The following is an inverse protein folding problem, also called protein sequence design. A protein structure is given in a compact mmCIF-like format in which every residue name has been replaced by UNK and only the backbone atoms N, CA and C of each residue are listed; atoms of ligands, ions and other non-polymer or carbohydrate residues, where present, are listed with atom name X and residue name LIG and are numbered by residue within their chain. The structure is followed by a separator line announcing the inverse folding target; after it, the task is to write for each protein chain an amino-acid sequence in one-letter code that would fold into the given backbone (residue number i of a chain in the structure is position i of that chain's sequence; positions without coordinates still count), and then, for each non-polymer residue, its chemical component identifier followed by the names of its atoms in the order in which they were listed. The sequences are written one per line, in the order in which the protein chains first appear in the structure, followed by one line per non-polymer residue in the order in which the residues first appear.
data_IF_828979722681
#
_entry.id   IF_828979722681
#
_cell.length_a   1.000
_cell.length_b   1.000
_cell.length_c   1.000
_cell.angle_alpha   90.00
_cell.angle_beta   90.00
_cell.angle_gamma   90.00
#
_symmetry.space_group_name_H-M   'P 1'
#
loop_
_entity.id
_entity.type
_entity.pdbx_description
1 polymer ?
#
# COMPACT_ATOMS: atom_id res chain seq x y z
N UNK A 1 0.14 20.59 15.60
CA UNK A 1 0.44 19.67 15.24
C UNK A 1 -0.27 19.34 14.65
N UNK A 2 -0.34 19.18 13.03
CA UNK A 2 -1.22 19.04 11.24
C UNK A 2 -0.90 17.18 11.40
N UNK A 3 -2.48 17.04 11.49
CA UNK A 3 -2.73 16.02 11.29
C UNK A 3 -3.13 15.50 9.35
N UNK A 4 -2.43 14.74 8.54
CA UNK A 4 -2.41 14.49 7.26
C UNK A 4 -3.12 13.12 6.50
N UNK A 5 -4.22 13.25 5.90
CA UNK A 5 -4.88 11.79 5.86
C UNK A 5 -4.34 11.80 3.92
N UNK A 6 -3.46 10.55 3.54
CA UNK A 6 -2.81 10.74 2.83
C UNK A 6 -2.82 9.55 1.78
N UNK A 7 -3.34 9.45 0.52
CA UNK A 7 -3.67 8.70 -0.54
C UNK A 7 -3.12 8.03 -1.19
N UNK A 8 -2.02 7.20 -0.12
CA UNK A 8 -1.03 6.26 -0.82
C UNK A 8 -0.52 5.64 0.17
N UNK A 9 0.67 4.08 -0.09
CA UNK A 9 0.96 3.41 0.95
C UNK A 9 2.18 4.31 1.83
N UNK A 10 2.46 3.97 2.98
CA UNK A 10 3.22 4.77 3.69
C UNK A 10 4.81 4.29 3.50
N UNK A 11 5.19 3.32 2.49
CA UNK A 11 6.40 3.17 2.03
C UNK A 11 6.58 3.81 1.12
N UNK A 12 5.81 4.38 -0.19
CA UNK A 12 5.87 5.19 -0.59
C UNK A 12 5.63 6.69 -0.57
N UNK A 13 6.58 7.03 0.08
CA UNK A 13 5.89 8.62 0.29
C UNK A 13 7.67 9.30 -0.41
N UNK A 14 6.71 10.62 -1.03
CA UNK A 14 7.55 10.68 -2.01
C UNK A 14 8.74 11.80 -0.88
N UNK A 15 10.15 12.10 -1.23
CA UNK A 15 11.02 12.99 -0.78
C UNK A 15 11.07 14.24 0.18
N UNK A 16 9.71 14.95 -0.46
CA UNK A 16 9.23 16.13 0.40
C UNK A 16 8.54 15.44 1.62
N UNK A 17 7.79 14.09 2.03
CA UNK A 17 7.25 13.48 2.35
C UNK A 17 7.85 12.79 3.70
N UNK A 18 9.03 12.88 3.71
CA UNK A 18 10.05 12.12 4.18
C UNK A 18 9.83 12.10 5.44
N UNK A 19 9.72 11.07 6.45
CA UNK A 19 9.09 10.90 7.54
C UNK A 19 10.72 10.41 8.41
N UNK A 20 10.76 10.84 9.81
CA UNK A 20 11.48 10.60 10.88
C UNK A 20 11.63 9.11 11.22
N UNK A 21 10.22 8.83 11.43
CA UNK A 21 9.60 7.13 11.87
C UNK A 21 8.27 6.86 11.27
N UNK A 22 8.08 5.34 11.09
CA UNK A 22 7.28 4.60 9.95
C UNK A 22 6.61 3.84 11.68
N UNK A 23 5.56 3.86 11.74
CA UNK A 23 4.95 3.12 12.79
C UNK A 23 4.52 2.02 12.18
N UNK A 24 4.39 0.65 12.78
CA UNK A 24 3.86 -0.31 12.63
C UNK A 24 3.44 -1.46 13.67
N UNK A 25 2.43 -1.85 13.77
CA UNK A 25 1.79 -2.45 14.31
C UNK A 25 2.06 -4.26 14.24
N UNK A 26 3.25 -4.66 15.27
CA UNK A 26 3.42 -6.25 15.12
C UNK A 26 2.91 -6.78 16.69
N UNK A 27 3.30 -8.28 16.54
CA UNK A 27 2.74 -9.12 17.76
C UNK A 27 4.27 -8.94 18.78
N UNK A 28 3.61 -9.03 19.95
CA UNK A 28 4.65 -9.06 21.05
C UNK A 28 6.11 -9.80 21.28
N UNK A 29 5.86 -10.77 20.41
CA UNK A 29 7.05 -11.47 20.32
C UNK A 29 7.75 -11.21 19.03
N UNK A 30 7.80 -10.29 18.37
CA UNK A 30 8.33 -9.70 16.79
C UNK A 30 8.75 -10.64 15.95
N UNK A 31 7.77 -11.74 15.78
CA UNK A 31 7.46 -12.56 14.72
C UNK A 31 7.15 -12.25 14.04
N UNK A 32 7.15 -11.74 12.08
CA UNK A 32 5.94 -11.80 11.22
C UNK A 32 5.20 -12.84 11.09
N UNK A 33 4.37 -12.77 10.54
CA UNK A 33 3.40 -13.34 10.26
C UNK A 33 3.81 -13.94 8.67
N UNK A 34 3.49 -15.26 8.04
CA UNK A 34 4.21 -15.35 6.66
C UNK A 34 2.99 -15.31 6.08
N UNK A 35 1.61 -15.14 6.19
CA UNK A 35 0.70 -15.08 5.66
C UNK A 35 0.97 -13.75 4.57
N UNK A 36 -0.47 -13.40 3.76
CA UNK A 36 -0.60 -12.56 2.85
C UNK A 36 -1.40 -10.81 3.74
N UNK A 37 -0.48 -10.17 3.56
CA UNK A 37 -0.54 -9.32 4.46
C UNK A 37 -0.07 -8.06 4.80
N UNK A 38 0.28 -7.27 6.08
CA UNK A 38 0.79 -6.01 6.49
C UNK A 38 2.15 -6.44 6.77
N UNK A 39 2.37 -7.92 7.17
CA UNK A 39 3.67 -8.29 7.19
C UNK A 39 4.80 -8.73 6.00
N UNK A 40 3.79 -9.51 5.06
CA UNK A 40 4.16 -9.53 3.95
C UNK A 40 4.57 -8.35 3.26
N UNK A 41 4.33 -7.45 2.96
CA UNK A 41 4.06 -5.61 2.80
C UNK A 41 4.93 -5.08 3.17
N UNK A 42 5.17 -5.06 4.73
CA UNK A 42 6.45 -4.46 5.13
C UNK A 42 8.06 -5.10 4.49
N UNK A 43 7.69 -6.49 5.21
CA UNK A 43 9.40 -7.40 4.28
C UNK A 43 9.48 -6.75 2.68
N UNK A 44 8.93 -7.02 1.96
CA UNK A 44 9.05 -6.55 0.70
C UNK A 44 9.60 -5.28 0.53
N UNK A 45 9.27 -4.36 1.29
CA UNK A 45 9.83 -2.60 1.34
C UNK A 45 11.20 -2.64 2.30
N UNK A 46 10.92 -3.23 3.48
CA UNK A 46 12.29 -3.50 4.02
C UNK A 46 13.53 -4.13 3.59
N UNK A 47 13.39 -5.13 3.09
CA UNK A 47 13.98 -6.37 2.62
C UNK A 47 14.38 -7.52 3.53
N UNK A 48 15.16 -8.68 2.59
CA UNK A 48 14.97 -9.85 3.03
C UNK A 48 15.86 -9.72 5.20
N UNK A 49 16.36 -8.82 5.62
CA UNK A 49 16.94 -8.29 6.76
C UNK A 49 15.90 -8.34 8.30
N UNK A 50 14.49 -8.09 7.87
CA UNK A 50 13.68 -7.59 8.27
C UNK A 50 13.68 -8.49 9.82
N UNK A 51 13.15 -9.58 9.86
CA UNK A 51 13.51 -10.73 11.15
C UNK A 51 14.38 -10.51 11.58
N UNK A 52 15.70 -10.26 11.02
CA UNK A 52 16.97 -10.37 12.09
C UNK A 52 16.85 -8.80 12.79
N UNK A 53 16.52 -8.02 11.83
CA UNK A 53 16.42 -6.78 13.14
C UNK A 53 15.64 -6.64 13.85
N UNK A 54 14.37 -7.79 13.92
CA UNK A 54 13.77 -7.55 14.87
C UNK A 54 14.26 -8.59 16.06
N UNK A 55 14.82 -9.71 15.54
CA UNK A 55 15.41 -10.65 16.69
C UNK A 55 16.71 -9.95 17.11
N UNK A 56 17.10 -8.94 16.69
CA UNK A 56 18.51 -8.01 17.28
C UNK A 56 18.12 -7.23 18.43
N UNK A 57 16.95 -6.47 18.11
CA UNK A 57 16.11 -5.82 19.31
C UNK A 57 15.61 -6.68 20.48
N UNK A 58 14.22 -7.74 19.80
CA UNK A 58 14.01 -8.62 21.17
C UNK A 58 15.29 -9.35 22.11
N UNK A 59 15.89 -9.69 21.45
CA UNK A 59 17.36 -9.89 22.65
C UNK A 59 17.62 -9.38 23.13
N UNK A 60 17.32 -8.25 23.54
CA UNK A 60 17.59 -6.85 24.26
C UNK A 60 16.82 -6.85 25.58
N UNK A 61 15.51 -7.66 25.20
CA UNK A 61 14.28 -7.26 25.99
C UNK A 61 14.25 -8.85 27.01
N UNK A 62 14.01 -8.41 28.00
CA UNK A 62 13.95 -9.39 29.42
C UNK A 62 12.65 -9.95 29.39
N UNK A 63 12.52 -11.56 29.30
CA UNK A 63 11.81 -12.65 28.16
C UNK A 63 11.62 -12.71 26.99
N UNK A 64 12.02 -11.80 26.26
CA UNK A 64 11.83 -11.74 25.02
C UNK A 64 10.51 -11.65 24.12
N UNK A 65 9.71 -10.79 25.51
CA UNK A 65 8.38 -10.55 24.89
C UNK A 65 8.23 -9.05 25.48
N UNK A 66 7.56 -8.50 24.51
CA UNK A 66 7.10 -7.14 24.18
C UNK A 66 5.70 -7.25 25.02
N UNK A 67 6.01 -6.03 26.56
CA UNK A 67 4.62 -5.57 27.02
C UNK A 67 3.67 -4.71 25.97
N UNK A 68 2.25 -4.88 26.33
CA UNK A 68 1.10 -5.03 25.19
C UNK A 68 0.48 -3.34 25.79
N UNK A 69 0.95 -1.78 25.03
CA UNK A 69 1.08 -1.62 24.17
C UNK A 69 2.19 -1.26 24.29
N UNK A 70 3.82 -1.08 23.87
CA UNK A 70 5.00 -0.63 23.88
C UNK A 70 5.52 -0.72 22.21
N UNK A 71 6.57 0.30 22.47
CA UNK A 71 7.21 0.82 21.54
C UNK A 71 9.12 0.16 21.35
N UNK A 72 9.58 -0.15 20.32
CA UNK A 72 10.78 -0.53 20.15
C UNK A 72 11.46 0.21 18.92
N UNK A 73 12.31 0.55 18.87
CA UNK A 73 12.96 1.24 18.02
C UNK A 73 13.78 0.01 17.21
N UNK A 74 13.08 -0.10 15.70
CA UNK A 74 13.90 -1.10 14.82
C UNK A 74 14.43 0.07 13.62
N UNK A 75 15.63 -0.44 13.20
CA UNK A 75 16.63 -0.19 12.10
C UNK A 75 15.51 -0.26 10.88
N UNK A 76 15.91 1.40 9.76
CA UNK A 76 14.75 1.21 9.19
C UNK A 76 15.40 0.49 7.79
N UNK A 77 16.06 -0.65 7.56
CA UNK A 77 16.10 -1.48 6.27
C UNK A 77 16.73 -0.25 5.16
N UNK A 78 15.40 -0.69 4.24
CA UNK A 78 15.27 0.18 2.82
C UNK A 78 14.36 1.36 2.96
N UNK A 79 13.74 1.03 4.11
CA UNK A 79 12.73 2.15 4.36
C UNK A 79 13.20 3.50 4.07
N UNK A 80 11.87 4.65 3.78
CA UNK A 80 12.72 6.23 3.86
C UNK A 80 12.48 6.81 4.96
N UNK A 81 12.48 6.20 6.26
CA UNK A 81 12.51 6.60 7.12
C UNK A 81 13.86 6.43 7.87
N UNK A 82 13.93 7.56 9.19
CA UNK A 82 15.18 7.47 10.34
C UNK A 82 15.32 6.01 10.71
N UNK A 83 13.99 5.52 11.68
CA UNK A 83 13.72 3.82 11.93
C UNK A 83 12.39 4.01 12.14
N UNK A 84 11.96 2.16 12.06
CA UNK A 84 11.03 1.79 12.44
C UNK A 84 10.68 1.40 13.72
N UNK A 85 9.09 2.25 14.00
CA UNK A 85 9.03 2.01 15.43
C UNK A 85 7.68 0.48 15.53
N UNK A 86 8.32 -0.09 15.89
CA UNK A 86 7.64 -1.70 16.10
C UNK A 86 6.55 -1.04 17.03
N UNK A 87 5.14 -1.54 17.05
CA UNK A 87 4.31 -1.58 18.25
C UNK A 87 3.78 -2.55 18.52
N UNK A 88 4.39 -3.26 19.53
CA UNK A 88 3.88 -4.60 20.09
C UNK A 88 2.15 -4.18 20.71
N UNK A 89 1.03 -4.73 19.69
CA UNK A 89 -0.71 -4.69 19.97
C UNK A 89 -0.90 -5.96 20.01
N UNK A 90 -0.40 -6.61 19.54
CA UNK A 90 -1.02 -8.27 19.62
C UNK A 90 0.00 -9.29 20.33
N UNK A 91 -0.64 -10.19 20.85
CA UNK A 91 -0.08 -11.36 21.75
C UNK A 91 0.73 -12.05 20.80
N UNK A 92 1.90 -12.99 21.32
CA UNK A 92 2.51 -13.54 20.46
C UNK A 92 2.13 -14.31 19.05
N UNK A 93 2.51 -14.66 18.17
CA UNK A 93 1.88 -15.41 17.45
C UNK A 93 2.55 -16.72 17.08
N UNK A 94 2.15 -17.82 17.54
CA UNK A 94 2.74 -19.10 16.77
C UNK A 94 2.87 -19.81 15.90
N UNK A 95 4.15 -19.89 15.64
CA UNK A 95 4.03 -20.49 14.13
C UNK A 95 2.83 -20.10 12.91
N UNK A 96 1.34 -20.30 12.74
CA UNK A 96 1.05 -19.64 11.32
C UNK A 96 0.13 -19.26 11.83
N UNK A 97 -0.90 -19.13 13.01
CA UNK A 97 -1.36 -18.53 13.33
C UNK A 97 -1.64 -17.10 13.94
N UNK A 98 -2.55 -16.20 13.09
CA UNK A 98 -2.65 -14.89 13.07
C UNK A 98 -3.28 -14.26 14.95
N UNK A 99 -2.64 -13.42 15.69
CA UNK A 99 -3.29 -13.27 16.57
C UNK A 99 -4.87 -12.49 16.08
N UNK A 100 -5.49 -12.27 17.06
CA UNK A 100 -6.89 -11.22 17.01
C UNK A 100 -6.55 -10.26 16.94
N UNK A 101 -6.98 -8.81 15.95
CA UNK A 101 -6.88 -7.98 15.96
C UNK A 101 -7.10 -7.27 17.41
N UNK A 102 -6.08 -6.05 18.33
CA UNK A 102 -6.46 -5.33 18.82
C UNK A 102 -7.59 -4.80 19.24
N UNK A 103 -8.06 -4.42 20.71
CA UNK A 103 -9.33 -3.65 20.72
C UNK A 103 -8.68 -1.92 20.15
N UNK A 104 -9.97 -1.31 20.42
CA UNK A 104 -9.87 -0.08 20.30
C UNK A 104 -8.88 1.20 21.16
N UNK A 105 -9.08 0.65 22.23
CA UNK A 105 -8.25 1.05 23.46
C UNK A 105 -6.85 0.92 23.35
N UNK A 106 -6.46 -0.33 22.63
CA UNK A 106 -5.18 -0.47 22.95
C UNK A 106 -4.17 -0.12 21.56
N UNK A 107 -5.30 -0.18 20.49
CA UNK A 107 -4.98 0.83 19.40
C UNK A 107 -4.73 2.23 20.00
N UNK A 108 -5.67 2.97 20.50
CA UNK A 108 -5.52 4.30 20.77
C UNK A 108 -4.34 4.34 21.78
N UNK A 109 -4.29 3.57 22.67
CA UNK A 109 -2.92 3.71 23.55
C UNK A 109 -1.50 3.41 22.75
N UNK A 110 -1.58 2.60 21.63
CA UNK A 110 -0.42 2.37 20.56
C UNK A 110 -0.06 3.52 19.71
N UNK A 111 -0.76 4.15 19.77
CA UNK A 111 -0.57 5.63 18.68
C UNK A 111 -0.14 6.66 19.95
N UNK A 112 -0.53 6.49 20.88
CA UNK A 112 -0.52 7.65 22.20
C UNK A 112 1.37 7.63 22.12
N UNK A 113 1.71 5.83 22.45
CA UNK A 113 3.04 5.82 23.25
C UNK A 113 4.06 5.56 21.88
N UNK A 114 3.47 5.64 20.31
CA UNK A 114 4.44 5.72 19.37
C UNK A 114 4.82 7.85 19.42
N UNK A 115 4.00 8.50 19.44
CA UNK A 115 3.92 10.19 19.53
C UNK A 115 4.90 10.36 20.42
N UNK A 116 4.84 9.74 21.80
CA UNK A 116 5.49 9.70 23.16
C UNK A 116 7.17 9.30 22.85
N UNK A 117 7.25 8.40 21.84
CA UNK A 117 8.25 7.78 21.42
C UNK A 117 9.01 8.49 21.08
N UNK A 118 8.23 8.83 19.71
CA UNK A 118 8.85 10.02 18.78
C UNK A 118 9.18 11.31 18.87
N UNK A 119 8.01 11.70 19.56
CA UNK A 119 8.69 12.95 20.35
C UNK A 119 10.15 13.02 21.50
N UNK A 120 10.17 12.03 22.39
CA UNK A 120 11.30 12.02 23.07
C UNK A 120 12.86 11.62 22.51
N UNK A 121 12.80 11.58 20.90
CA UNK A 121 13.61 11.32 20.35
C UNK A 121 13.41 12.35 19.14
N UNK A 122 13.16 13.86 19.39
CA UNK A 122 12.77 14.68 18.34
C UNK A 122 12.92 14.61 16.77
N UNK A 123 11.79 13.44 16.76
CA UNK A 123 10.85 13.45 15.59
C UNK A 123 9.94 14.26 15.18
N UNK A 124 10.07 14.96 14.23
CA UNK A 124 8.60 16.20 13.95
C UNK A 124 8.19 15.57 13.54
N UNK A 125 8.19 14.73 12.28
CA UNK A 125 7.14 14.09 11.69
C UNK A 125 6.95 12.44 11.63
N UNK A 126 6.19 11.74 11.61
CA UNK A 126 5.39 10.35 11.76
C UNK A 126 4.86 10.04 10.89
N UNK A 127 4.59 8.65 10.62
CA UNK A 127 3.80 8.12 9.58
C UNK A 127 3.20 6.89 10.10
N UNK A 128 2.23 6.91 9.65
CA UNK A 128 1.19 5.57 10.49
C UNK A 128 0.25 4.78 9.00
N UNK A 129 0.77 3.54 9.05
CA UNK A 129 -0.34 3.00 8.02
C UNK A 129 -1.63 2.63 8.82
N UNK A 130 -2.66 2.05 8.44
CA UNK A 130 -3.49 1.55 8.93
C UNK A 130 -3.40 0.60 10.04
N UNK A 131 -3.31 0.70 11.70
CA UNK A 131 -3.01 -0.44 12.62
C UNK A 131 -3.75 -1.16 12.95
N UNK A 132 -3.57 -2.23 13.73
CA UNK A 132 -4.50 -3.08 14.38
C UNK A 132 -4.93 -3.87 13.30
N UNK A 133 -4.18 -4.96 12.40
CA UNK A 133 -4.46 -5.47 11.39
C UNK A 133 -4.65 -7.24 11.82
N UNK A 134 -5.78 -7.74 11.55
CA UNK A 134 -5.98 -9.21 11.98
C UNK A 134 -7.42 -9.54 11.78
N UNK A 135 -7.77 -10.80 11.98
CA UNK A 135 -8.89 -11.54 12.72
C UNK A 135 -9.88 -11.15 13.48
N UNK A 136 -11.01 -10.41 13.46
CA UNK A 136 -11.57 -9.37 14.36
C UNK A 136 -11.45 -8.33 14.11
N UNK A 137 -10.77 -7.24 12.38
CA UNK A 137 -10.48 -5.92 13.07
C UNK A 137 -11.47 -5.36 13.06
N UNK A 138 -11.26 -3.89 13.45
CA UNK A 138 -12.14 -2.89 13.41
C UNK A 138 -12.25 -2.61 12.02
N UNK A 139 -13.18 -1.78 10.97
CA UNK A 139 -13.12 -1.59 9.43
C UNK A 139 -12.18 -0.59 9.52
N UNK A 140 -11.47 -0.81 8.17
CA UNK A 140 -10.12 0.15 8.14
C UNK A 140 -10.33 1.08 8.01
N UNK A 141 -11.23 2.06 7.64
CA UNK A 141 -11.46 3.64 7.77
C UNK A 141 -11.85 3.99 9.11
N UNK A 142 -12.39 3.39 10.17
CA UNK A 142 -12.09 3.58 11.43
C UNK A 142 -10.95 3.44 11.98
N UNK A 143 -10.35 2.55 11.72
CA UNK A 143 -8.55 2.27 12.67
C UNK A 143 -7.83 3.49 12.28
N UNK A 144 -7.74 3.89 10.81
CA UNK A 144 -7.44 5.75 10.52
C UNK A 144 -8.07 6.12 11.39
N UNK A 145 -9.11 6.21 11.00
CA UNK A 145 -9.99 7.90 11.95
C UNK A 145 -9.25 7.98 13.50
N UNK A 146 -9.39 6.62 14.33
CA UNK A 146 -8.89 6.39 15.58
C UNK A 146 -7.63 6.96 15.77
N UNK A 147 -6.35 6.72 14.45
CA UNK A 147 -4.96 7.27 14.87
C UNK A 147 -5.32 8.69 14.95
N UNK A 148 -5.97 9.96 13.80
CA UNK A 148 -6.40 10.96 13.92
C UNK A 148 -6.76 11.50 15.31
N UNK A 149 -8.07 10.96 15.52
CA UNK A 149 -8.60 11.04 17.06
C UNK A 149 -7.51 10.64 18.05
N UNK A 150 -6.36 9.86 18.13
CA UNK A 150 -5.10 9.41 19.11
C UNK A 150 -4.34 10.75 18.85
N UNK A 151 -3.90 11.36 17.37
CA UNK A 151 -2.68 12.37 17.48
C UNK A 151 -3.28 13.17 18.12
N UNK A 152 -4.85 13.72 18.18
CA UNK A 152 -5.86 15.27 18.53
C UNK A 152 -5.32 14.86 20.17
N UNK A 153 -5.66 13.47 20.92
CA UNK A 153 -5.47 13.78 22.03
C UNK A 153 -3.96 13.50 22.51
N UNK A 154 -2.90 13.42 22.07
CA UNK A 154 -1.88 14.17 22.13
C UNK A 154 -1.29 15.55 21.86
N UNK A 155 -1.40 16.03 20.93
CA UNK A 155 -2.03 17.14 21.26
C UNK A 155 -2.52 17.92 22.44
N UNK A 156 -3.50 17.57 22.70
CA UNK A 156 -4.40 18.31 23.80
C UNK A 156 -3.26 17.89 24.83
N UNK A 157 -2.98 16.75 25.46
CA UNK A 157 -1.97 16.18 26.02
C UNK A 157 -0.65 17.32 26.18
N UNK A 158 -0.37 17.98 25.34
CA UNK A 158 1.09 18.56 25.08
C UNK A 158 0.28 20.05 25.27
N UNK A 159 -0.73 20.45 25.21
CA UNK A 159 -1.51 21.40 25.59
C UNK A 159 -1.49 21.79 27.14
N UNK A 160 -2.26 21.16 27.42
CA UNK A 160 -2.42 20.96 28.65
C UNK A 160 -1.30 21.03 30.18
N UNK A 161 0.08 20.30 29.36
CA UNK A 161 0.92 20.49 29.80
C UNK A 161 2.00 21.84 29.80
N UNK A 162 1.02 22.73 29.20
CA UNK A 162 2.04 24.05 28.74
C UNK A 162 3.10 24.31 27.97
N UNK A 163 3.12 23.01 26.68
CA UNK A 163 4.26 22.46 26.03
C UNK A 163 3.71 22.55 24.53
N UNK A 164 4.33 22.90 23.63
CA UNK A 164 4.10 22.63 21.87
C UNK A 164 3.96 21.16 21.76
N UNK A 165 3.44 20.15 20.85
CA UNK A 165 4.04 18.86 20.61
C UNK A 165 5.58 19.11 20.01
N UNK A 166 6.00 17.92 20.26
CA UNK A 166 7.86 18.15 19.20
C UNK A 166 7.05 17.25 17.95
N UNK A 167 6.27 16.32 17.63
CA UNK A 167 5.95 15.87 16.72
C UNK A 167 4.79 17.17 15.90
N UNK A 168 5.15 17.28 14.47
CA UNK A 168 4.27 18.52 14.39
C UNK A 168 3.27 18.24 13.33
N UNK A 169 3.96 16.71 12.46
CA UNK A 169 3.18 16.49 11.50
C UNK A 169 2.98 14.83 11.63
N UNK A 170 2.17 14.63 11.50
CA UNK A 170 1.25 12.89 11.49
C UNK A 170 0.45 13.02 9.88
N UNK A 171 1.14 11.98 9.38
CA UNK A 171 0.94 11.65 8.65
C UNK A 171 -0.16 10.19 8.15
N UNK A 172 -1.37 9.78 8.10
CA UNK A 172 -2.00 8.83 7.97
C UNK A 172 -1.95 8.10 6.97
N UNK A 173 -1.47 7.13 6.34
CA UNK A 173 -1.11 6.60 5.05
C UNK A 173 -2.32 5.72 4.88
N UNK A 174 -3.16 5.82 3.46
CA UNK A 174 -3.95 4.41 3.01
C UNK A 174 -4.06 4.38 1.33
N UNK A 175 -3.38 3.38 0.72
CA UNK A 175 -3.96 3.63 -0.53
C UNK A 175 -5.30 2.89 -1.40
N UNK A 176 -5.73 2.27 -0.38
CA UNK A 176 -6.87 1.03 -0.71
C UNK A 176 -8.42 2.13 -0.70
N UNK A 177 -9.44 1.66 -0.97
CA UNK A 177 -10.68 2.46 -1.21
C UNK A 177 -11.12 3.04 0.55
N UNK A 178 -10.36 2.36 1.81
CA UNK A 178 -11.09 2.62 2.94
C UNK A 178 -10.43 4.71 2.76
N UNK A 179 -9.45 5.05 2.04
CA UNK A 179 -9.23 6.36 2.47
C UNK A 179 -10.55 7.19 2.00
N UNK A 180 -11.59 7.06 0.71
CA UNK A 180 -12.61 7.99 0.74
C UNK A 180 -13.32 8.17 1.94
N UNK A 181 -13.65 6.93 2.98
CA UNK A 181 -14.52 6.58 3.85
C UNK A 181 -13.79 7.46 5.39
N UNK A 182 -12.71 7.09 6.05
CA UNK A 182 -11.58 7.57 6.37
C UNK A 182 -11.69 8.96 6.30
N UNK A 183 -11.42 9.49 4.82
CA UNK A 183 -11.85 11.18 4.67
C UNK A 183 -13.22 11.58 5.38
N UNK A 184 -14.31 10.89 4.86
CA UNK A 184 -15.37 11.64 5.42
C UNK A 184 -15.60 11.49 6.84
N UNK A 185 -15.23 10.45 7.43
CA UNK A 185 -14.88 10.24 9.12
C UNK A 185 -14.09 11.41 9.52
N UNK A 186 -13.14 11.87 9.34
CA UNK A 186 -12.31 12.73 9.60
C UNK A 186 -11.69 14.47 9.42
N UNK A 187 -13.16 14.66 8.35
CA UNK A 187 -12.99 15.58 7.70
C UNK A 187 -12.76 16.72 8.26
N UNK A 188 -12.74 16.91 9.64
CA UNK A 188 -12.98 18.47 10.41
C UNK A 188 -11.75 18.21 11.14
N UNK A 189 -11.05 16.84 11.33
CA UNK A 189 -9.62 16.49 11.87
C UNK A 189 -8.65 16.48 11.27
N UNK A 190 -8.48 16.32 10.21
CA UNK A 190 -7.49 15.93 8.78
C UNK A 190 -7.61 16.62 7.83
N UNK A 191 -5.96 16.86 7.71
CA UNK A 191 -6.54 17.30 5.78
C UNK A 191 -6.09 15.87 5.31
N UNK A 192 -6.54 16.40 4.10
CA UNK A 192 -6.35 14.96 3.04
C UNK A 192 -5.87 15.11 2.05
N UNK A 193 -4.78 14.61 1.83
CA UNK A 193 -4.12 14.89 0.29
C UNK A 193 -4.00 13.31 -0.85
N UNK A 194 -4.91 13.62 -1.80
CA UNK A 194 -5.61 12.88 -2.88
C UNK A 194 -4.69 13.35 -3.93
N UNK A 195 -3.45 12.82 -4.17
CA UNK A 195 -2.70 12.96 -5.37
C UNK A 195 -3.53 12.13 -6.63
N UNK A 196 -4.02 12.94 -7.33
CA UNK A 196 -4.59 11.94 -8.67
C UNK A 196 -3.27 11.33 -9.08
N UNK A 197 -3.32 10.16 -9.53
CA UNK A 197 -2.56 9.76 -10.64
C UNK A 197 -2.34 10.36 -11.87
N UNK A 198 -0.65 10.95 -11.57
CA UNK A 198 -0.50 11.57 -12.87
C UNK A 198 -0.06 10.30 -13.46
N UNK A 199 -1.00 10.42 -14.58
CA UNK A 199 -0.87 10.03 -15.73
C UNK A 199 0.73 10.40 -15.78
N UNK A 200 1.31 8.91 -16.35
CA UNK A 200 2.79 8.86 -16.47
C UNK A 200 3.06 9.64 -17.31
N UNK A 201 4.30 10.68 -17.14
CA UNK A 201 4.43 11.97 -18.33
C UNK A 201 4.76 11.33 -19.48
N UNK A 202 3.73 11.52 -20.07
CA UNK A 202 3.88 11.59 -21.84
C UNK A 202 5.42 12.13 -22.00
N UNK A 203 6.75 11.85 -22.51
CA UNK A 203 7.88 12.20 -23.14
C UNK A 203 7.59 13.38 -23.89
N UNK A 204 8.51 14.95 -23.30
CA UNK A 204 8.02 15.83 -23.84
C UNK A 204 8.43 15.61 -25.63
N UNK A 205 7.55 15.82 -26.38
CA UNK A 205 7.45 16.19 -27.89
C UNK A 205 9.12 16.43 -28.19
N UNK A 206 9.90 16.04 -28.75
CA UNK A 206 11.26 16.83 -29.18
C UNK A 206 10.40 17.89 -29.90
N UNK A 207 10.64 19.16 -29.81
CA UNK A 207 10.61 20.58 -30.72
C UNK A 207 11.11 19.97 -32.19
N UNK A 208 10.25 19.65 -33.17
CA UNK A 208 10.68 19.31 -34.35
C UNK A 208 11.01 21.03 -35.32
N UNK A 209 12.19 21.20 -35.34
CA UNK A 209 12.34 21.85 -35.83
C UNK A 209 12.70 22.67 -37.39
N UNK A 210 12.02 23.72 -37.76
CA UNK A 210 11.77 24.12 -39.11
C UNK A 210 12.86 23.49 -40.32
N UNK A 211 12.53 23.32 -41.28
CA UNK A 211 13.34 23.63 -41.99
C UNK A 211 12.67 23.03 -43.40
N UNK A 212 11.92 23.91 -44.36
CA UNK A 212 11.56 23.88 -45.27
C UNK A 212 12.09 22.97 -46.73
N UNK A 213 10.89 22.22 -47.16
CA UNK A 213 10.97 22.40 -48.69
C UNK A 213 10.11 21.57 -49.09
N UNK A 214 9.33 21.79 -50.48
CA UNK A 214 8.90 20.55 -51.39
C UNK A 214 7.50 19.58 -51.38
N UNK A 215 6.84 19.96 -51.66
CA UNK A 215 5.51 19.31 -51.90
C UNK A 215 5.53 17.84 -52.13
N UNK A 216 5.08 16.65 -52.45
CA UNK A 216 4.18 16.05 -52.77
C UNK A 216 2.63 15.28 -52.76
N UNK A 217 1.74 15.39 -53.67
CA UNK A 217 0.86 14.79 -52.83
C UNK A 217 0.28 13.26 -52.55
N UNK A 218 -0.24 12.97 -51.26
CA UNK A 218 -1.48 11.59 -51.34
C UNK A 218 -1.76 11.39 -50.17
N UNK A 219 -3.05 10.95 -50.11
CA UNK A 219 -4.27 10.75 -49.59
C UNK A 219 -4.19 10.55 -47.76
N UNK A 220 -5.53 11.30 -47.99
CA UNK A 220 -5.77 11.09 -46.27
C UNK A 220 -6.57 9.89 -46.03
N UNK A 221 -5.91 9.36 -45.11
CA UNK A 221 -6.48 8.32 -44.66
C UNK A 221 -6.54 8.41 -43.25
N UNK A 222 -8.18 8.09 -43.14
CA UNK A 222 -8.44 8.29 -41.41
C UNK A 222 -7.65 7.52 -40.60
N UNK A 223 -7.28 7.98 -39.12
CA UNK A 223 -6.86 7.16 -38.43
C UNK A 223 -8.27 6.11 -37.92
N UNK A 224 -7.60 4.83 -37.38
CA UNK A 224 -9.07 4.21 -37.31
C UNK A 224 -9.41 4.45 -35.92
N UNK A 225 -10.82 4.31 -36.06
CA UNK A 225 -11.53 4.11 -34.44
C UNK A 225 -11.35 2.98 -33.46
N UNK A 226 -10.95 2.99 -32.38
CA UNK A 226 -10.77 2.57 -31.57
C UNK A 226 -11.17 1.42 -31.15
N UNK A 227 -11.97 0.16 -32.05
CA UNK A 227 -12.78 -0.70 -31.26
C UNK A 227 -12.36 -1.21 -30.25
N UNK A 228 -13.52 -0.88 -28.95
CA UNK A 228 -13.30 -1.21 -27.59
C UNK A 228 -13.56 -2.50 -27.77
N UNK A 229 -12.95 -3.49 -27.12
CA UNK A 229 -13.43 -5.08 -27.19
C UNK A 229 -14.94 -5.47 -26.38
N UNK A 230 -15.45 -5.80 -26.92
CA UNK A 230 -16.78 -6.38 -25.86
C UNK A 230 -16.37 -7.11 -24.77
N UNK A 231 -16.92 -6.82 -23.35
CA UNK A 231 -16.92 -7.49 -22.40
C UNK A 231 -17.28 -8.84 -22.56
N UNK A 232 -16.47 -9.86 -21.48
CA UNK A 232 -16.87 -11.24 -21.39
C UNK A 232 -18.20 -11.60 -21.24
N UNK A 233 -18.71 -12.43 -21.50
CA UNK A 233 -20.21 -12.81 -21.16
C UNK A 233 -20.27 -13.74 -20.36
N UNK A 234 -21.51 -13.60 -19.17
CA UNK A 234 -21.30 -14.56 -17.75
C UNK A 234 -21.44 -16.31 -17.80
N UNK A 235 -21.82 -16.34 -19.43
CA UNK A 235 -21.83 -18.04 -19.80
C UNK A 235 -20.64 -18.55 -20.31
N UNK A 236 -19.44 -17.35 -20.79
CA UNK A 236 -18.14 -17.44 -21.11
C UNK A 236 -17.46 -17.27 -19.86
N UNK A 237 -17.85 -17.16 -18.84
CA UNK A 237 -17.10 -16.46 -17.37
C UNK A 237 -17.31 -17.90 -16.67
N UNK A 238 -18.59 -18.50 -16.84
CA UNK A 238 -19.10 -19.47 -15.72
C UNK A 238 -18.19 -20.78 -16.28
N UNK A 239 -17.77 -21.07 -17.63
CA UNK A 239 -17.48 -22.12 -18.49
C UNK A 239 -15.92 -22.43 -18.18
N UNK A 240 -15.08 -21.27 -18.22
CA UNK A 240 -14.04 -21.00 -18.06
C UNK A 240 -13.12 -20.85 -16.36
N UNK A 241 -14.00 -20.46 -15.27
CA UNK A 241 -14.00 -20.51 -13.99
C UNK A 241 -13.83 -22.25 -13.43
N UNK A 242 -14.90 -23.23 -14.17
CA UNK A 242 -14.22 -24.86 -14.02
C UNK A 242 -13.37 -25.55 -14.49
N UNK A 243 -12.99 -25.46 -15.88
CA UNK A 243 -12.10 -25.66 -16.29
C UNK A 243 -10.81 -24.87 -17.28
N UNK A 244 -10.98 -24.15 -16.66
CA UNK A 244 -10.24 -23.21 -17.61
C UNK A 244 -8.68 -23.29 -17.31
N UNK A 245 -7.66 -22.95 -17.55
CA UNK A 245 -5.99 -23.42 -17.37
C UNK A 245 -5.54 -22.16 -17.06
N UNK A 246 -4.69 -22.45 -16.47
CA UNK A 246 -3.73 -21.09 -15.71
C UNK A 246 -2.91 -20.45 -16.07
N UNK A 247 -3.07 -18.70 -15.85
CA UNK A 247 -1.97 -18.40 -16.81
C UNK A 247 -0.36 -18.59 -16.16
N UNK A 248 -0.47 -18.89 -17.72
CA UNK A 248 1.20 -19.34 -17.53
C UNK A 248 2.39 -18.69 -18.28
N UNK A 249 3.43 -17.51 -18.12
CA UNK A 249 3.96 -16.42 -18.93
C UNK A 249 4.77 -17.63 -19.68
N UNK A 250 5.62 -18.53 -19.58
CA UNK A 250 5.74 -20.16 -20.75
C UNK A 250 4.95 -20.04 -21.82
N UNK A 251 3.75 -19.79 -21.85
CA UNK A 251 2.80 -20.35 -22.49
C UNK A 251 2.66 -19.49 -23.84
N UNK A 252 2.48 -20.47 -24.89
CA UNK A 252 2.35 -19.40 -25.85
C UNK A 252 0.76 -19.65 -26.21
N UNK A 253 -0.22 -17.62 -26.32
CA UNK A 253 -1.55 -17.72 -25.96
C UNK A 253 -2.12 -17.06 -27.59
N UNK A 254 -2.84 -17.36 -27.87
CA UNK A 254 -3.48 -16.84 -30.08
C UNK A 254 -4.74 -16.56 -29.27
N UNK A 255 -5.21 -15.38 -30.29
CA UNK A 255 -6.54 -14.86 -30.09
C UNK A 255 -7.72 -15.45 -29.65
N UNK A 256 -8.93 -15.16 -28.76
CA UNK A 256 -9.96 -16.07 -28.82
C UNK A 256 -9.58 -17.18 -27.89
N UNK A 257 -8.20 -17.27 -27.14
CA UNK A 257 -7.94 -17.94 -26.02
C UNK A 257 -8.11 -17.90 -24.30
N UNK A 258 -8.85 -18.59 -24.01
CA UNK A 258 -9.41 -18.11 -22.31
C UNK A 258 -8.12 -18.68 -21.23
N UNK A 259 -7.90 -18.22 -20.73
CA UNK A 259 -7.27 -18.68 -19.51
C UNK A 259 -7.63 -17.96 -18.16
N UNK A 260 -6.99 -18.38 -17.03
CA UNK A 260 -7.33 -17.93 -15.54
C UNK A 260 -6.22 -17.57 -14.61
N UNK A 261 -6.34 -16.02 -14.85
CA UNK A 261 -5.20 -15.04 -14.12
C UNK A 261 -5.55 -15.21 -12.53
N UNK A 262 -4.42 -15.60 -11.67
CA UNK A 262 -4.30 -15.08 -10.09
C UNK A 262 -4.94 -14.29 -9.16
N UNK A 263 -4.67 -12.89 -10.43
CA UNK A 263 -4.80 -11.87 -9.90
C UNK A 263 -5.84 -10.78 -10.45
N UNK A 264 -6.53 -11.43 -11.50
CA UNK A 264 -7.31 -10.75 -12.54
C UNK A 264 -9.07 -11.61 -12.63
N UNK A 265 -9.04 -13.14 -12.47
CA UNK A 265 -10.29 -13.67 -12.61
C UNK A 265 -9.71 -14.08 -14.44
N UNK A 266 -10.82 -14.41 -14.91
CA UNK A 266 -10.71 -14.87 -16.20
C UNK A 266 -10.66 -14.31 -16.95
N UNK A 267 -9.48 -14.00 -18.08
CA UNK A 267 -9.40 -13.87 -19.40
C UNK A 267 -9.85 -14.52 -20.70
N UNK A 268 -9.60 -13.23 -21.36
CA UNK A 268 -9.86 -14.12 -22.44
C UNK A 268 -8.87 -12.85 -23.84
N UNK A 269 -7.88 -13.36 -24.78
CA UNK A 269 -6.86 -12.94 -25.48
C UNK A 269 -8.11 -12.28 -26.78
N UNK A 270 -7.76 -10.96 -26.79
CA UNK A 270 -8.75 -10.15 -28.05
C UNK A 270 -7.83 -9.81 -28.90
N UNK A 271 -5.99 -9.93 -28.87
CA UNK A 271 -5.38 -9.45 -29.48
C UNK A 271 -3.61 -9.88 -29.50
N UNK A 272 -3.12 -10.24 -30.28
CA UNK A 272 -1.60 -10.59 -30.03
C UNK A 272 -0.72 -9.62 -30.93
N UNK A 273 -0.68 -8.45 -29.93
CA UNK A 273 0.14 -7.12 -30.85
C UNK A 273 1.65 -7.46 -31.48
N UNK A 274 2.20 -8.28 -30.62
CA UNK A 274 3.61 -8.66 -30.67
C UNK A 274 4.26 -10.08 -30.11
N UNK A 275 4.73 -10.76 -30.38
CA UNK A 275 4.96 -12.29 -30.28
C UNK A 275 4.92 -12.53 -28.84
N UNK A 276 5.59 -11.86 -28.19
CA UNK A 276 5.45 -11.63 -26.45
C UNK A 276 4.54 -10.86 -25.80
N UNK A 277 3.50 -10.09 -26.18
CA UNK A 277 2.39 -9.52 -25.83
C UNK A 277 1.00 -10.24 -26.11
N UNK A 278 -0.09 -10.17 -25.62
CA UNK A 278 -1.33 -10.28 -25.94
C UNK A 278 -2.12 -9.05 -25.01
N UNK A 279 -3.00 -8.28 -25.49
CA UNK A 279 -4.44 -7.67 -25.02
C UNK A 279 -5.29 -8.97 -25.04
N UNK A 280 -5.66 -8.66 -23.56
CA UNK A 280 -7.12 -8.99 -22.96
C UNK A 280 -8.49 -8.88 -22.19
N UNK A 281 -9.21 -8.65 -22.58
CA UNK A 281 -10.12 -8.47 -21.52
C UNK A 281 -10.72 -9.59 -20.13
N UNK A 282 -10.85 -8.56 -19.18
CA UNK A 282 -11.03 -9.62 -18.06
C UNK A 282 -12.42 -9.86 -17.81
N UNK A 283 -13.23 -10.34 -16.82
CA UNK A 283 -14.22 -10.56 -16.01
C UNK A 283 -14.65 -9.40 -15.48
N UNK A 284 -13.87 -8.44 -15.39
CA UNK A 284 -14.33 -7.14 -14.94
C UNK A 284 -14.29 -6.15 -15.67
N UNK A 285 -14.28 -6.66 -17.03
CA UNK A 285 -14.26 -5.70 -18.40
C UNK A 285 -13.39 -5.01 -18.18
N UNK A 286 -12.55 -5.12 -18.03
CA UNK A 286 -10.81 -4.36 -17.61
C UNK A 286 -9.89 -4.82 -18.87
N UNK A 287 -9.65 -4.09 -20.24
CA UNK A 287 -8.59 -4.70 -21.22
C UNK A 287 -7.01 -4.20 -20.45
N UNK A 288 -6.32 -5.52 -20.48
CA UNK A 288 -4.78 -5.20 -19.85
C UNK A 288 -3.73 -6.18 -20.82
N UNK A 289 -2.90 -5.23 -21.46
CA UNK A 289 -1.66 -6.54 -21.66
C UNK A 289 -1.22 -7.09 -20.98
N UNK A 290 -0.47 -8.49 -21.10
CA UNK A 290 0.32 -9.52 -20.72
C UNK A 290 1.05 -9.60 -21.37
N UNK A 291 2.26 -10.02 -20.68
CA UNK A 291 3.19 -11.03 -21.84
C UNK A 291 3.24 -12.77 -21.42
N UNK A 292 3.46 -13.06 -22.46
CA UNK A 292 3.63 -14.91 -22.86
C UNK A 292 4.75 -15.21 -23.94
N UNK A 293 5.16 -16.39 -23.68
CA UNK A 293 5.94 -17.25 -24.45
C UNK A 293 7.19 -16.62 -23.82
N UNK A 294 7.32 -16.03 -22.25
CA UNK A 294 8.91 -15.58 -21.79
C UNK A 294 9.65 -17.11 -21.76
N UNK A 295 10.89 -17.21 -22.56
CA UNK A 295 11.60 -18.39 -22.03
C UNK A 295 12.28 -17.59 -20.49
#
# INVERSE_FOLDING_TARGET
MEVTLVHRSVYALPSNQRVGCIVYDGAADMQLWPGPGPDLELTEHYGETLQRSLDTELRQVEGRLLPIPTVVRVHPGRLHCNFLAWVATRPPEPGTDRAAAPAAEVLQQAVLEALRFAALRSVERIAFPALGGGPGELPRAERLALIVRAAHTYQDECTKAGRAPVVEEVLVCESGPAFREAKQKVAHLARAEEREARAAAAPPKPAAKKSSSGGSSRSRTASPVKHRAPALTPEEISRVKGSGERYDMRRTYGEGDFFVHPKFGVGKVVSVPEPNQMSCVFEDGSERKLVHARS
#
